data_IF_205840674069
#
_entry.id   IF_205840674069
#
_cell.length_a   1.000
_cell.length_b   1.000
_cell.length_c   1.000
_cell.angle_alpha   90.00
_cell.angle_beta   90.00
_cell.angle_gamma   90.00
#
_symmetry.space_group_name_H-M   'P 1'
#
loop_
_entity.id
_entity.type
_entity.pdbx_description
1 polymer ?
#
# COMPACT_ATOMS: atom_id res chain seq x y z
N UNK A 1 -38.98 3.94 -19.09
CA UNK A 1 -38.30 4.83 -18.62
C UNK A 1 -36.94 4.43 -17.49
N UNK A 2 -35.52 4.92 -17.64
CA UNK A 2 -34.79 4.57 -17.22
C UNK A 2 -33.97 5.66 -16.25
N UNK A 3 -33.64 5.54 -14.68
CA UNK A 3 -32.84 6.74 -14.11
C UNK A 3 -31.77 6.99 -14.36
N UNK A 4 -31.23 8.53 -14.57
CA UNK A 4 -30.02 8.41 -15.02
C UNK A 4 -29.22 9.58 -13.68
N UNK A 5 -28.23 8.66 -13.03
CA UNK A 5 -27.68 9.25 -11.86
C UNK A 5 -26.55 10.23 -12.28
N UNK A 6 -25.88 11.13 -11.60
CA UNK A 6 -24.74 11.46 -11.44
C UNK A 6 -23.63 11.27 -10.18
N UNK A 7 -22.96 10.58 -10.49
CA UNK A 7 -21.66 9.82 -9.40
C UNK A 7 -20.84 10.80 -9.39
N UNK A 8 -20.22 11.53 -8.05
CA UNK A 8 -19.71 12.78 -7.90
C UNK A 8 -18.88 12.41 -6.83
N UNK A 9 -17.06 12.25 -6.75
CA UNK A 9 -15.99 11.86 -6.91
C UNK A 9 -15.21 13.17 -6.15
N UNK A 10 -14.65 13.33 -5.15
CA UNK A 10 -13.53 14.07 -4.97
C UNK A 10 -12.47 13.18 -4.95
N UNK A 11 -11.31 13.39 -5.67
CA UNK A 11 -10.56 12.71 -6.39
C UNK A 11 -9.50 13.30 -5.21
N UNK A 12 -9.67 14.78 -4.50
CA UNK A 12 -8.56 14.91 -3.45
C UNK A 12 -8.76 14.03 -2.14
N UNK A 13 -9.86 13.19 -1.96
CA UNK A 13 -10.21 12.33 -0.20
C UNK A 13 -10.16 13.86 0.67
N UNK A 14 -11.02 14.47 0.36
CA UNK A 14 -10.77 15.80 1.41
C UNK A 14 -10.10 16.37 1.58
N UNK A 15 -8.49 16.38 0.96
CA UNK A 15 -7.96 17.01 1.21
C UNK A 15 -7.74 18.91 0.62
N UNK A 16 -8.32 18.84 -0.64
CA UNK A 16 -8.67 19.96 -1.13
C UNK A 16 -9.66 21.06 0.21
N UNK A 17 -10.67 20.51 0.97
CA UNK A 17 -10.70 21.19 1.79
C UNK A 17 -10.30 22.08 2.84
N UNK A 18 -9.30 20.90 3.14
CA UNK A 18 -8.17 21.45 4.06
C UNK A 18 -6.85 22.75 3.50
N UNK A 19 -6.57 21.90 2.52
CA UNK A 19 -5.39 22.83 2.15
C UNK A 19 -5.54 23.80 0.79
N UNK A 20 -6.84 23.54 0.49
CA UNK A 20 -6.86 24.67 -0.54
C UNK A 20 -6.90 26.03 -0.24
N UNK A 21 -7.38 26.85 0.91
CA UNK A 21 -7.15 28.44 1.01
C UNK A 21 -5.44 28.54 1.41
N UNK A 22 -4.90 27.99 1.50
CA UNK A 22 -3.19 27.72 2.27
C UNK A 22 -2.51 27.59 1.00
N UNK A 23 -3.10 26.84 0.24
CA UNK A 23 -1.99 26.65 -1.61
C UNK A 23 -2.25 27.45 -2.04
N UNK A 24 -3.50 27.48 -2.44
CA UNK A 24 -3.98 28.28 -3.74
C UNK A 24 -4.90 29.78 -3.09
N UNK A 25 -4.85 30.14 -2.07
CA UNK A 25 -5.15 31.15 -1.69
C UNK A 25 -6.93 31.45 -1.70
N UNK A 26 -7.72 30.20 -2.22
CA UNK A 26 -8.78 29.82 -2.29
C UNK A 26 -9.54 28.79 -1.09
N UNK A 27 -10.43 28.57 -0.84
CA UNK A 27 -11.16 27.46 -0.30
C UNK A 27 -11.47 27.01 -1.33
N UNK A 28 -11.69 25.59 -1.92
CA UNK A 28 -12.39 24.39 -2.50
C UNK A 28 -13.00 23.14 -1.61
N UNK A 29 -14.20 22.95 -1.58
CA UNK A 29 -14.73 21.57 -1.13
C UNK A 29 -14.07 20.44 -1.62
N UNK A 30 -13.68 20.24 -2.95
CA UNK A 30 -13.22 19.23 -3.15
C UNK A 30 -12.78 18.91 -4.76
N UNK A 31 -12.00 18.42 -5.34
CA UNK A 31 -11.66 18.17 -6.91
C UNK A 31 -12.58 17.36 -7.40
N UNK A 32 -13.71 17.61 -8.16
CA UNK A 32 -14.71 16.61 -8.87
C UNK A 32 -13.89 16.10 -10.06
N UNK A 33 -14.23 14.77 -9.56
CA UNK A 33 -14.73 13.88 -10.70
C UNK A 33 -16.03 13.27 -10.96
N UNK A 34 -16.84 13.52 -11.93
CA UNK A 34 -18.12 12.78 -12.28
C UNK A 34 -18.10 11.60 -13.56
N UNK A 35 -18.77 11.22 -12.92
CA UNK A 35 -19.65 9.86 -13.95
C UNK A 35 -21.35 9.95 -14.13
N UNK A 36 -22.06 9.30 -15.22
CA UNK A 36 -23.12 8.97 -15.65
C UNK A 36 -23.64 8.07 -15.28
N UNK A 37 -24.38 7.13 -14.43
CA UNK A 37 -24.83 6.09 -14.27
C UNK A 37 -26.25 6.06 -15.06
N UNK A 38 -26.30 4.91 -15.67
CA UNK A 38 -27.41 4.55 -16.30
C UNK A 38 -27.39 2.98 -16.39
N UNK A 39 -28.68 1.91 -15.52
CA UNK A 39 -28.99 0.98 -15.42
C UNK A 39 -27.75 0.24 -14.52
N UNK A 40 -27.34 0.51 -14.20
CA UNK A 40 -26.09 -0.02 -13.48
C UNK A 40 -24.34 0.20 -13.57
N UNK A 41 -24.33 0.84 -14.99
CA UNK A 41 -23.00 0.95 -15.61
C UNK A 41 -23.02 2.60 -15.75
N UNK A 42 -21.71 2.65 -15.06
CA UNK A 42 -21.06 4.12 -14.91
C UNK A 42 -20.52 4.44 -16.48
N UNK A 43 -20.23 6.26 -17.14
CA UNK A 43 -20.06 6.23 -18.16
C UNK A 43 -19.14 7.72 -17.76
N UNK A 44 -17.84 7.86 -18.17
CA UNK A 44 -16.81 9.07 -17.87
C UNK A 44 -16.34 9.04 -18.86
N UNK A 45 -15.60 10.26 -19.13
CA UNK A 45 -15.01 10.69 -20.56
C UNK A 45 -13.18 10.97 -19.41
N UNK A 46 -12.46 10.26 -20.29
CA UNK A 46 -10.84 10.55 -20.24
C UNK A 46 -10.16 10.73 -21.22
N UNK A 47 -8.72 10.60 -20.98
CA UNK A 47 -7.55 10.66 -22.36
C UNK A 47 -7.91 9.52 -23.62
N UNK A 48 -8.43 8.33 -23.17
CA UNK A 48 -8.79 7.07 -23.55
C UNK A 48 -10.17 7.47 -24.69
N UNK A 49 -10.82 8.57 -24.10
CA UNK A 49 -12.18 8.46 -24.69
C UNK A 49 -13.83 7.78 -23.71
N UNK A 50 -14.40 8.04 -24.03
CA UNK A 50 -15.49 7.26 -23.44
C UNK A 50 -15.51 6.26 -22.79
N UNK A 51 -15.26 5.85 -21.50
CA UNK A 51 -14.85 4.66 -20.84
C UNK A 51 -15.96 4.47 -20.11
N UNK A 52 -16.51 3.16 -19.51
CA UNK A 52 -17.51 2.09 -19.07
C UNK A 52 -17.25 1.67 -17.85
N UNK A 53 -17.83 1.46 -16.64
CA UNK A 53 -17.42 0.90 -15.75
C UNK A 53 -18.99 -0.07 -15.00
N UNK A 54 -18.88 -0.85 -13.86
CA UNK A 54 -20.22 -1.33 -13.10
C UNK A 54 -20.04 0.29 -12.12
N UNK A 55 -21.32 0.68 -12.06
CA UNK A 55 -21.54 2.06 -11.01
C UNK A 55 -20.64 2.35 -9.81
N UNK A 56 -20.24 2.81 -9.20
CA UNK A 56 -19.23 2.66 -8.26
C UNK A 56 -18.49 2.49 -8.02
N UNK A 57 -17.69 1.21 -9.30
CA UNK A 57 -16.28 0.57 -8.83
C UNK A 57 -14.90 1.31 -9.49
N UNK A 58 -15.28 2.64 -9.22
CA UNK A 58 -14.31 3.41 -10.42
C UNK A 58 -12.92 3.54 -9.02
N UNK A 59 -11.73 2.93 -9.62
CA UNK A 59 -10.42 3.03 -9.27
C UNK A 59 -10.30 4.27 -8.26
N UNK A 60 -10.55 5.48 -8.24
CA UNK A 60 -10.32 6.66 -7.36
C UNK A 60 -11.32 6.45 -6.53
N UNK A 61 -11.96 5.44 -5.75
CA UNK A 61 -12.87 5.42 -4.50
C UNK A 61 -14.28 5.37 -4.99
N UNK A 62 -14.73 5.96 -3.30
CA UNK A 62 -16.46 6.01 -3.54
C UNK A 62 -17.13 6.93 -3.95
N UNK A 63 -18.34 6.93 -4.70
CA UNK A 63 -19.07 8.60 -4.73
C UNK A 63 -19.31 9.27 -3.44
N UNK A 64 -18.96 10.15 -3.60
CA UNK A 64 -19.23 11.56 -1.90
C UNK A 64 -20.67 11.60 -2.17
N UNK A 65 -21.05 11.93 -3.36
CA UNK A 65 -22.69 12.07 -3.72
C UNK A 65 -23.26 11.16 -4.73
N UNK A 66 -24.10 10.90 -4.54
CA UNK A 66 -25.16 10.06 -6.30
C UNK A 66 -26.78 10.83 -6.39
N UNK A 67 -26.49 11.66 -7.68
CA UNK A 67 -28.01 12.34 -7.49
C UNK A 67 -28.48 12.11 -8.39
N UNK A 68 -29.48 11.82 -8.48
CA UNK A 68 -30.72 11.72 -9.63
C UNK A 68 -30.61 12.93 -10.81
N UNK A 69 -30.77 12.69 -11.50
CA UNK A 69 -30.47 13.89 -12.43
C UNK A 69 -31.56 13.65 -13.75
N UNK A 70 -32.42 12.50 -13.18
CA UNK A 70 -33.32 12.59 -14.20
C UNK A 70 -33.68 11.05 -14.62
N UNK A 71 -34.38 10.76 -15.98
CA UNK A 71 -35.07 9.72 -16.50
C UNK A 71 -34.86 9.77 -17.95
N UNK A 72 -34.54 8.78 -18.76
CA UNK A 72 -34.02 8.46 -20.20
C UNK A 72 -35.59 7.56 -20.52
N UNK A 73 -35.96 7.82 -21.78
CA UNK A 73 -37.18 6.94 -22.33
C UNK A 73 -36.44 6.02 -23.43
N UNK A 74 -34.69 6.61 -23.73
CA UNK A 74 -34.11 5.62 -24.99
C UNK A 74 -34.03 3.98 -24.04
N UNK A 75 -33.99 3.19 -24.93
CA UNK A 75 -34.28 1.16 -24.62
C UNK A 75 -32.23 1.33 -24.83
N UNK A 76 -31.78 -0.18 -24.03
CA UNK A 76 -30.54 -0.23 -23.94
C UNK A 76 -29.61 0.39 -25.17
N UNK A 77 -30.02 -0.53 -26.13
CA UNK A 77 -29.28 -0.20 -27.99
C UNK A 77 -29.07 1.50 -28.01
N UNK A 78 -30.45 1.85 -28.05
CA UNK A 78 -30.52 3.08 -28.54
C UNK A 78 -29.53 4.48 -27.44
N UNK A 79 -29.64 4.22 -26.25
CA UNK A 79 -28.83 4.62 -25.40
C UNK A 79 -27.08 4.18 -26.03
N UNK A 80 -26.56 2.69 -26.14
CA UNK A 80 -25.54 2.68 -26.58
C UNK A 80 -25.15 3.38 -27.61
N UNK A 81 -26.03 3.21 -28.45
CA UNK A 81 -25.64 3.63 -30.17
C UNK A 81 -25.34 5.42 -30.35
N UNK A 82 -25.96 6.23 -29.10
CA UNK A 82 -25.77 7.00 -28.08
C UNK A 82 -24.74 7.54 -28.00
N UNK A 83 -24.15 6.61 -27.03
CA UNK A 83 -22.54 6.92 -26.46
C UNK A 83 -21.59 6.44 -27.46
N UNK A 84 -21.93 5.33 -28.55
CA UNK A 84 -20.57 5.14 -29.67
C UNK A 84 -20.64 6.52 -30.65
N UNK A 85 -21.89 7.10 -30.89
CA UNK A 85 -21.85 8.41 -31.58
C UNK A 85 -21.02 9.53 -30.87
N UNK A 86 -21.11 9.75 -29.57
CA UNK A 86 -20.07 10.62 -28.85
C UNK A 86 -18.80 10.57 -28.85
N UNK A 87 -18.60 8.97 -28.62
CA UNK A 87 -16.95 8.20 -28.81
C UNK A 87 -16.37 8.75 -30.06
N UNK A 88 -17.00 8.78 -31.16
CA UNK A 88 -16.68 8.90 -32.40
C UNK A 88 -16.56 10.43 -33.04
N UNK A 89 -17.46 11.24 -32.00
CA UNK A 89 -17.31 12.48 -32.73
C UNK A 89 -16.57 13.95 -31.36
N UNK A 90 -17.52 13.94 -30.55
CA UNK A 90 -16.86 14.98 -29.95
C UNK A 90 -16.27 14.58 -28.80
N UNK A 91 -16.57 13.15 -28.47
CA UNK A 91 -15.67 12.88 -26.77
C UNK A 91 -14.71 11.85 -27.26
N UNK A 92 -13.79 11.84 -28.30
CA UNK A 92 -12.86 11.14 -28.67
C UNK A 92 -11.56 11.01 -28.06
N UNK A 93 -11.17 9.93 -28.11
CA UNK A 93 -9.80 9.27 -27.58
C UNK A 93 -9.05 10.66 -27.82
N UNK A 94 -8.18 11.32 -26.73
CA UNK A 94 -7.20 11.94 -27.28
C UNK A 94 -7.07 13.60 -27.32
N UNK A 95 -8.88 13.89 -27.03
CA UNK A 95 -9.43 14.74 -26.96
C UNK A 95 -9.67 15.83 -25.30
N UNK A 96 -9.40 14.39 -24.70
CA UNK A 96 -8.86 14.92 -23.06
C UNK A 96 -7.84 16.20 -22.74
N UNK A 97 -8.83 17.15 -22.26
CA UNK A 97 -8.21 18.31 -21.15
C UNK A 97 -8.82 18.47 -20.25
N UNK A 98 -7.79 18.44 -18.86
CA UNK A 98 -8.31 18.55 -17.68
C UNK A 98 -8.91 19.76 -17.08
N UNK A 99 -8.67 20.91 -17.61
CA UNK A 99 -9.28 22.34 -17.65
C UNK A 99 -10.53 22.66 -18.58
N UNK A 100 -10.75 22.36 -19.52
CA UNK A 100 -11.40 22.90 -20.78
C UNK A 100 -12.46 21.95 -21.44
N UNK A 101 -11.94 20.72 -21.39
CA UNK A 101 -12.30 19.24 -22.09
C UNK A 101 -12.66 17.93 -21.23
N UNK A 102 -13.20 17.95 -20.43
CA UNK A 102 -13.01 16.90 -19.19
C UNK A 102 -14.29 15.77 -18.96
N UNK A 103 -14.03 14.81 -17.83
CA UNK A 103 -15.16 14.65 -17.47
C UNK A 103 -16.31 14.68 -17.34
N UNK A 104 -16.35 15.88 -15.79
CA UNK A 104 -17.16 17.46 -16.04
C UNK A 104 -18.05 17.32 -17.62
N UNK A 105 -17.43 17.71 -17.91
CA UNK A 105 -17.74 18.67 -19.61
C UNK A 105 -18.96 17.50 -20.17
N UNK A 106 -18.19 15.90 -19.89
CA UNK A 106 -18.74 14.80 -20.33
C UNK A 106 -19.89 14.79 -19.90
N UNK A 107 -20.01 14.55 -18.70
CA UNK A 107 -21.38 14.31 -17.98
C UNK A 107 -22.16 15.58 -17.93
N UNK A 108 -22.09 16.71 -17.83
CA UNK A 108 -22.98 17.49 -18.54
C UNK A 108 -23.68 17.86 -19.52
N UNK A 109 -22.80 17.27 -20.55
CA UNK A 109 -23.14 17.17 -22.27
C UNK A 109 -24.39 16.28 -22.03
N UNK A 110 -24.18 14.56 -21.51
CA UNK A 110 -24.47 13.35 -21.48
C UNK A 110 -25.82 13.97 -20.88
N UNK A 111 -26.22 14.69 -19.85
CA UNK A 111 -27.14 15.16 -18.99
C UNK A 111 -28.26 15.81 -19.32
N UNK A 112 -27.75 16.75 -19.63
CA UNK A 112 -28.53 17.73 -20.84
C UNK A 112 -29.18 17.55 -22.20
N UNK A 113 -28.73 16.62 -22.41
CA UNK A 113 -28.76 15.86 -23.74
C UNK A 113 -30.01 15.25 -23.71
N UNK A 114 -30.04 14.67 -22.42
CA UNK A 114 -30.94 13.21 -22.24
C UNK A 114 -32.33 13.55 -21.44
N UNK A 115 -31.85 14.88 -20.26
CA UNK A 115 -32.85 14.84 -19.46
C UNK A 115 -33.22 16.48 -19.69
N UNK A 116 -32.27 17.37 -20.54
CA UNK A 116 -33.02 18.72 -20.24
C UNK A 116 -31.80 19.61 -18.85
N UNK A 117 -31.51 18.89 -17.99
CA UNK A 117 -31.09 19.35 -16.76
C UNK A 117 -29.30 19.50 -17.08
N UNK A 118 -29.00 19.93 -16.59
CA UNK A 118 -27.08 20.62 -15.84
C UNK A 118 -26.67 20.04 -14.58
N UNK A 119 -25.27 19.76 -14.57
CA UNK A 119 -24.91 19.39 -13.53
C UNK A 119 -24.30 20.17 -12.55
N UNK A 120 -24.45 20.13 -11.25
CA UNK A 120 -24.00 21.50 -10.51
C UNK A 120 -22.62 21.98 -10.53
N UNK A 121 -22.70 23.78 -11.16
CA UNK A 121 -22.10 24.22 -10.85
C UNK A 121 -20.88 24.70 -10.59
N UNK A 122 -20.58 24.62 -8.90
CA UNK A 122 -19.25 24.04 -8.37
C UNK A 122 -18.79 23.19 -9.04
N UNK A 123 -19.15 22.12 -9.70
CA UNK A 123 -18.42 21.12 -10.40
C UNK A 123 -17.37 21.51 -11.45
N UNK A 124 -18.60 22.07 -12.66
CA UNK A 124 -18.41 22.78 -13.80
C UNK A 124 -17.44 23.80 -13.66
N UNK A 125 -17.35 24.83 -12.72
CA UNK A 125 -16.47 25.97 -12.71
C UNK A 125 -15.41 25.41 -11.85
N UNK A 126 -15.00 24.61 -11.63
CA UNK A 126 -13.83 24.21 -10.35
C UNK A 126 -12.98 24.84 -11.28
N UNK A 127 -12.73 23.78 -12.60
CA UNK A 127 -11.17 24.39 -13.45
C UNK A 127 -10.94 25.82 -13.49
N UNK A 128 -12.21 26.82 -13.99
CA UNK A 128 -12.24 28.30 -14.30
C UNK A 128 -11.51 29.14 -12.82
N UNK A 129 -11.90 28.52 -11.55
CA UNK A 129 -11.81 29.14 -10.19
C UNK A 129 -10.52 28.98 -9.80
N UNK A 130 -10.10 27.35 -10.08
CA UNK A 130 -8.49 27.29 -9.87
C UNK A 130 -7.68 28.22 -10.56
N UNK A 131 -7.97 28.14 -12.12
CA UNK A 131 -6.91 28.95 -13.28
C UNK A 131 -7.22 30.36 -12.60
N UNK A 132 -7.94 31.16 -12.01
CA UNK A 132 -8.36 32.64 -11.35
C UNK A 132 -7.24 32.86 -10.25
N UNK A 133 -7.15 31.82 -9.99
CA UNK A 133 -5.85 32.13 -8.43
C UNK A 133 -4.77 32.79 -8.87
N UNK A 134 -3.79 33.37 -7.60
CA UNK A 134 -2.78 33.26 -8.61
C UNK A 134 -1.51 32.79 -8.90
N UNK A 135 -1.85 31.33 -8.35
CA UNK A 135 -0.78 30.17 -8.35
C UNK A 135 -1.31 29.19 -9.82
N UNK A 136 -2.60 29.51 -10.48
CA UNK A 136 -3.29 28.86 -11.24
C UNK A 136 -2.73 28.72 -12.44
N UNK A 137 -1.87 29.52 -13.46
CA UNK A 137 -1.60 29.56 -14.29
C UNK A 137 -0.44 28.36 -14.36
N UNK A 138 0.34 28.71 -13.11
CA UNK A 138 1.76 27.69 -12.60
C UNK A 138 1.40 26.16 -12.43
N UNK A 139 0.19 26.09 -11.89
CA UNK A 139 -0.62 24.63 -11.59
C UNK A 139 -0.68 24.16 -13.15
N UNK A 140 -1.47 24.87 -13.37
CA UNK A 140 -2.18 24.34 -15.15
C UNK A 140 -0.80 24.08 -16.19
N UNK A 141 0.42 24.78 -16.09
CA UNK A 141 1.66 24.67 -16.82
C UNK A 141 2.41 23.08 -15.94
N UNK A 142 2.07 22.82 -14.85
CA UNK A 142 3.00 21.78 -14.36
C UNK A 142 1.92 20.65 -14.54
N UNK A 143 0.53 20.60 -14.18
CA UNK A 143 -0.22 19.46 -14.27
C UNK A 143 -0.28 19.61 -15.61
N UNK A 144 -0.38 20.02 -16.52
CA UNK A 144 -0.37 19.76 -18.65
C UNK A 144 0.90 18.79 -18.75
N UNK A 145 1.99 19.68 -17.96
CA UNK A 145 3.46 19.05 -18.07
C UNK A 145 3.61 16.96 -17.74
N UNK A 146 2.91 17.38 -16.56
CA UNK A 146 2.78 15.86 -15.39
C UNK A 146 1.57 14.75 -16.82
N UNK A 147 0.40 15.41 -17.33
CA UNK A 147 -0.33 14.97 -17.63
C UNK A 147 -0.23 14.20 -19.10
N UNK A 148 0.95 15.04 -19.60
CA UNK A 148 1.59 14.12 -21.28
C UNK A 148 2.49 13.13 -20.80
N UNK A 149 3.22 13.21 -19.40
CA UNK A 149 4.10 11.87 -18.57
C UNK A 149 3.31 11.14 -18.52
N UNK A 150 2.22 11.20 -17.51
CA UNK A 150 0.88 10.40 -16.90
C UNK A 150 0.08 10.48 -17.20
N UNK A 151 -1.02 10.01 -18.29
CA UNK A 151 -2.27 9.82 -18.28
C UNK A 151 -2.81 8.56 -17.30
N UNK A 152 -3.99 8.90 -16.63
CA UNK A 152 -4.55 7.86 -16.31
C UNK A 152 -4.70 7.06 -17.14
N UNK A 153 -3.81 6.14 -17.61
CA UNK A 153 -3.68 4.52 -18.19
C UNK A 153 -4.84 3.78 -18.07
N UNK A 154 -5.57 3.54 -18.77
CA UNK A 154 -6.99 3.18 -18.62
C UNK A 154 -6.48 1.66 -19.25
N UNK A 155 -6.13 0.20 -18.93
CA UNK A 155 -5.57 -0.54 -19.39
C UNK A 155 -6.79 -0.79 -19.89
N UNK A 156 -6.42 -1.38 -21.87
CA UNK A 156 -7.65 -1.95 -22.15
C UNK A 156 -8.10 -3.27 -21.38
N UNK A 157 -9.35 -2.88 -20.90
CA UNK A 157 -9.93 -4.23 -20.33
C UNK A 157 -10.90 -4.75 -21.58
N UNK A 158 -9.84 -6.38 -21.92
CA UNK A 158 -10.25 -7.06 -22.63
C UNK A 158 -11.41 -7.79 -21.59
N UNK A 159 -12.47 -8.71 -21.94
CA UNK A 159 -13.52 -9.56 -21.19
C UNK A 159 -12.64 -10.11 -20.27
N UNK A 160 -11.47 -10.77 -19.29
CA UNK A 160 -10.65 -11.18 -18.81
C UNK A 160 -10.35 -10.88 -17.46
N UNK A 161 -10.35 -9.66 -17.11
CA UNK A 161 -9.85 -8.82 -15.69
C UNK A 161 -11.37 -8.68 -15.00
N UNK A 162 -12.55 -9.00 -15.13
CA UNK A 162 -13.79 -9.01 -13.99
C UNK A 162 -13.57 -10.27 -13.37
N UNK A 163 -12.72 -11.17 -13.27
CA UNK A 163 -12.24 -12.28 -12.87
C UNK A 163 -11.79 -11.71 -11.59
N UNK A 164 -10.73 -11.19 -12.31
CA UNK A 164 -9.33 -10.93 -11.24
C UNK A 164 -9.76 -9.73 -10.00
N UNK A 165 -9.84 -8.79 -10.64
CA UNK A 165 -10.26 -7.62 -9.31
C UNK A 165 -11.39 -8.46 -8.27
N UNK A 166 -12.22 -9.48 -8.61
CA UNK A 166 -13.46 -10.22 -7.69
C UNK A 166 -12.31 -11.68 -7.01
N UNK A 167 -11.07 -11.80 -7.68
CA UNK A 167 -10.50 -12.84 -7.30
C UNK A 167 -8.41 -12.31 -6.00
N UNK A 168 -9.08 -10.93 -6.25
CA UNK A 168 -7.91 -10.40 -5.32
C UNK A 168 -8.69 -9.96 -3.87
N UNK A 169 -9.79 -9.15 -4.31
CA UNK A 169 -10.73 -9.01 -2.91
C UNK A 169 -10.49 -10.24 -2.33
N UNK A 170 -11.52 -11.69 -2.63
CA UNK A 170 -11.62 -12.92 -2.23
C UNK A 170 -10.20 -13.85 -1.76
N UNK A 171 -9.01 -13.43 -2.24
CA UNK A 171 -7.38 -13.74 -1.66
C UNK A 171 -6.88 -12.74 -0.25
N UNK A 172 -7.93 -11.06 -0.34
CA UNK A 172 -7.04 -10.48 0.69
C UNK A 172 -8.60 -11.10 2.41
N UNK A 173 -9.68 -11.60 1.47
CA UNK A 173 -10.38 -12.45 3.12
C UNK A 173 -9.60 -13.24 3.31
N UNK A 174 -9.12 -14.22 2.42
CA UNK A 174 -8.16 -15.73 2.94
C UNK A 174 -6.48 -14.82 3.56
N UNK A 175 -6.30 -14.34 3.38
CA UNK A 175 -4.73 -14.14 3.33
C UNK A 175 -4.19 -12.83 4.45
N UNK A 176 -4.35 -12.45 5.70
CA UNK A 176 -4.12 -11.30 6.13
C UNK A 176 -3.15 -11.07 6.47
N UNK A 177 -2.56 -9.93 6.71
CA UNK A 177 -1.54 -9.12 6.75
C UNK A 177 -0.81 -9.86 8.13
N UNK A 178 0.31 -9.70 7.92
CA UNK A 178 1.41 -10.13 9.49
C UNK A 178 1.56 -8.86 10.30
N UNK A 179 1.26 -8.81 11.65
CA UNK A 179 1.28 -7.80 12.40
C UNK A 179 2.03 -8.16 13.93
N UNK A 180 3.28 -7.59 14.45
CA UNK A 180 3.81 -8.31 15.30
C UNK A 180 3.56 -6.96 16.35
N UNK A 181 2.43 -8.05 17.24
CA UNK A 181 2.15 -7.28 18.56
C UNK A 181 2.56 -7.74 19.75
N UNK A 182 3.68 -8.78 19.12
CA UNK A 182 4.62 -9.09 20.58
C UNK A 182 5.27 -8.38 21.32
N UNK A 183 5.09 -7.82 22.68
CA UNK A 183 6.24 -6.88 23.82
C UNK A 183 7.65 -6.47 23.49
N UNK A 184 7.81 -5.56 24.09
CA UNK A 184 9.22 -4.67 23.93
C UNK A 184 10.03 -6.17 24.32
N UNK A 185 10.90 -6.48 23.96
CA UNK A 185 12.28 -7.77 24.18
C UNK A 185 12.93 -6.67 25.81
N UNK A 186 12.94 -7.61 26.93
CA UNK A 186 13.87 -6.49 28.01
C UNK A 186 15.16 -5.48 27.81
N UNK A 187 15.56 -5.89 26.70
CA UNK A 187 16.63 -4.84 26.37
C UNK A 187 16.35 -3.92 25.74
N UNK A 188 15.22 -3.51 25.73
CA UNK A 188 14.16 -2.12 25.09
C UNK A 188 13.12 -1.92 26.38
N UNK A 189 13.55 -2.33 27.35
CA UNK A 189 12.31 -2.12 28.31
C UNK A 189 13.05 -0.53 28.87
N UNK A 190 11.88 0.23 29.61
CA UNK A 190 12.08 1.39 30.13
C UNK A 190 13.74 1.62 30.77
N UNK A 191 13.87 0.78 31.52
CA UNK A 191 14.99 1.01 32.21
C UNK A 191 16.20 0.76 31.53
N UNK A 192 16.20 -0.07 30.43
CA UNK A 192 17.14 -0.52 29.65
C UNK A 192 17.54 0.55 28.81
N UNK A 193 16.27 1.51 28.30
CA UNK A 193 16.60 2.81 27.79
C UNK A 193 17.37 3.57 28.07
N UNK A 194 17.51 3.98 29.60
CA UNK A 194 18.17 4.87 30.22
C UNK A 194 19.69 4.73 29.93
N UNK A 195 20.00 2.96 30.23
CA UNK A 195 21.33 3.19 29.74
C UNK A 195 21.74 2.63 28.57
N UNK A 196 20.68 2.83 27.34
CA UNK A 196 21.18 2.64 25.83
C UNK A 196 21.12 4.21 25.23
N UNK A 197 20.47 5.19 26.27
CA UNK A 197 20.38 6.40 25.78
C UNK A 197 21.00 7.30 26.38
N UNK A 198 22.22 6.71 27.43
CA UNK A 198 22.93 7.52 28.43
C UNK A 198 24.61 7.33 27.62
N UNK A 199 25.34 9.04 28.05
CA UNK A 199 26.48 9.37 27.45
C UNK A 199 26.86 9.88 28.60
N UNK A 200 28.65 9.49 29.19
CA UNK A 200 29.35 10.11 30.07
C UNK A 200 29.50 11.27 29.77
N UNK A 201 29.82 11.74 28.70
CA UNK A 201 30.21 12.79 27.93
C UNK A 201 28.84 14.10 27.77
N UNK A 202 29.11 14.96 28.33
CA UNK A 202 28.05 16.25 27.64
C UNK A 202 28.28 16.56 26.47
N UNK A 203 27.83 16.46 25.25
CA UNK A 203 28.41 16.68 24.09
C UNK A 203 27.07 16.63 23.39
N UNK A 204 26.63 17.03 22.17
CA UNK A 204 26.13 16.84 20.98
C UNK A 204 24.94 15.80 20.98
N UNK A 205 26.14 14.64 21.47
CA UNK A 205 25.13 12.99 20.78
C UNK A 205 24.71 13.01 22.31
N UNK A 206 24.82 13.33 23.77
CA UNK A 206 24.24 12.98 24.92
C UNK A 206 23.17 13.96 24.59
N UNK A 207 22.86 15.40 24.13
CA UNK A 207 22.04 15.99 24.22
C UNK A 207 20.84 15.63 23.29
N UNK A 208 20.93 14.81 22.01
CA UNK A 208 20.07 14.18 21.47
C UNK A 208 19.57 12.94 21.57
N UNK A 209 20.12 12.15 22.57
CA UNK A 209 20.46 10.65 23.15
C UNK A 209 19.10 10.96 24.50
N UNK A 210 19.80 11.75 25.25
CA UNK A 210 18.28 12.77 26.10
C UNK A 210 17.09 12.97 25.74
N UNK A 211 17.36 13.97 24.33
CA UNK A 211 15.76 14.11 23.78
C UNK A 211 14.94 12.59 23.16
N UNK A 212 15.95 12.50 22.49
CA UNK A 212 15.29 10.81 21.74
C UNK A 212 14.65 10.02 22.87
N UNK A 213 15.29 9.77 23.63
CA UNK A 213 14.56 8.94 25.26
C UNK A 213 13.39 9.66 25.67
N UNK A 214 13.32 10.87 25.74
CA UNK A 214 12.07 11.31 26.22
C UNK A 214 10.92 11.51 25.16
N UNK A 215 11.09 11.18 24.05
CA UNK A 215 10.00 11.00 22.88
C UNK A 215 9.57 9.63 22.79
N UNK A 216 11.13 8.69 22.60
CA UNK A 216 10.59 6.75 22.87
C UNK A 216 9.92 6.59 24.22
N UNK A 217 10.36 7.19 25.48
CA UNK A 217 9.42 6.75 26.55
C UNK A 217 8.15 7.49 26.43
N UNK A 218 7.49 8.47 25.65
CA UNK A 218 6.40 8.65 25.74
C UNK A 218 5.71 7.69 24.71
N UNK A 219 6.01 7.19 23.80
CA UNK A 219 5.34 6.25 22.89
C UNK A 219 5.12 5.10 23.46
N UNK A 220 6.16 4.74 24.36
CA UNK A 220 5.84 3.04 25.35
C UNK A 220 4.39 3.78 26.15
N UNK A 221 4.32 4.65 26.36
CA UNK A 221 2.93 4.55 27.65
C UNK A 221 1.68 4.19 27.12
N UNK A 222 0.65 3.52 28.13
CA UNK A 222 -0.07 2.74 27.56
C UNK A 222 -1.47 3.94 27.12
N UNK A 223 -1.48 5.11 27.36
CA UNK A 223 -2.13 5.97 26.19
C UNK A 223 -1.44 6.80 25.64
N UNK A 224 -1.42 7.26 24.56
CA UNK A 224 -0.81 8.06 23.43
C UNK A 224 -0.96 9.85 23.77
N UNK A 225 -0.17 10.68 24.23
CA UNK A 225 -0.26 12.07 24.99
C UNK A 225 -1.62 12.99 24.32
N UNK A 226 -1.04 13.23 23.00
CA UNK A 226 -1.42 13.65 21.81
C UNK A 226 -2.16 12.50 20.87
N UNK A 227 -3.22 13.19 20.05
CA UNK A 227 -3.91 12.27 18.99
C UNK A 227 -2.54 12.61 17.46
N UNK A 228 -0.97 13.87 17.65
CA UNK A 228 -0.44 13.28 16.78
C UNK A 228 1.06 13.62 17.50
N UNK A 229 1.97 13.03 17.68
CA UNK A 229 3.32 13.28 18.04
C UNK A 229 4.05 14.51 16.82
N UNK A 230 4.57 15.25 17.70
CA UNK A 230 5.24 16.32 16.88
C UNK A 230 6.35 15.87 16.17
N UNK A 231 6.88 16.78 14.81
CA UNK A 231 7.82 16.26 13.78
C UNK A 231 9.09 15.74 14.32
N UNK A 232 9.98 16.44 15.30
CA UNK A 232 10.86 15.84 15.66
C UNK A 232 10.73 14.23 16.24
N UNK A 233 9.41 13.73 16.95
CA UNK A 233 9.47 12.41 16.98
C UNK A 233 9.59 11.15 15.59
N UNK A 234 8.78 12.31 14.64
CA UNK A 234 9.02 11.02 13.27
C UNK A 234 10.91 11.37 12.79
N UNK A 235 11.07 12.22 13.07
CA UNK A 235 12.62 12.38 12.42
C UNK A 235 13.82 11.43 13.15
N UNK A 236 13.29 10.50 14.09
CA UNK A 236 14.05 9.11 15.20
C UNK A 236 14.26 8.25 14.04
N UNK A 237 13.30 7.83 12.86
CA UNK A 237 13.27 7.12 12.22
C UNK A 237 14.46 7.40 10.91
N UNK A 238 14.69 8.71 10.86
CA UNK A 238 16.21 9.36 9.62
C UNK A 238 17.23 8.82 10.12
N UNK A 239 17.12 8.05 11.46
CA UNK A 239 18.69 7.69 12.69
C UNK A 239 19.79 9.18 12.37
N UNK A 240 19.58 9.65 12.97
CA UNK A 240 20.72 11.11 13.65
C UNK A 240 22.13 10.33 13.35
N UNK A 241 22.98 11.06 12.91
CA UNK A 241 23.90 10.81 12.68
C UNK A 241 24.96 10.34 13.73
N UNK A 242 24.46 10.81 15.08
CA UNK A 242 25.04 10.06 16.01
C UNK A 242 24.80 8.74 16.74
N UNK A 243 23.83 8.35 16.35
CA UNK A 243 23.00 7.17 17.02
C UNK A 243 24.28 5.76 16.41
N UNK A 244 23.69 4.66 17.21
CA UNK A 244 24.20 3.59 17.23
C UNK A 244 23.00 2.48 16.48
N UNK A 245 23.42 1.57 15.71
CA UNK A 245 23.00 0.51 15.08
C UNK A 245 22.03 0.36 16.28
N UNK A 246 22.34 -0.61 17.34
CA UNK A 246 21.52 -0.97 18.59
C UNK A 246 20.67 0.08 19.17
N UNK A 247 20.58 1.52 19.34
CA UNK A 247 19.49 2.82 19.17
C UNK A 247 19.30 2.98 18.13
N UNK A 248 19.05 2.48 17.19
CA UNK A 248 18.44 2.35 15.65
C UNK A 248 17.24 1.57 15.77
N UNK A 249 17.60 0.20 16.28
CA UNK A 249 17.22 -1.24 16.31
C UNK A 249 15.97 -0.75 17.43
N UNK A 250 16.47 0.04 19.16
CA UNK A 250 15.26 0.17 19.48
C UNK A 250 14.38 1.04 19.36
N UNK A 251 14.62 2.17 18.58
CA UNK A 251 13.71 3.32 17.77
C UNK A 251 12.78 2.52 16.93
N UNK A 252 13.25 1.61 16.16
CA UNK A 252 11.96 1.10 15.68
C UNK A 252 11.28 0.10 16.19
N UNK A 253 11.66 -1.04 17.10
CA UNK A 253 10.53 -1.32 18.05
C UNK A 253 9.95 -0.81 18.43
N UNK A 254 10.40 0.36 19.18
CA UNK A 254 9.03 1.07 19.95
C UNK A 254 8.07 1.61 19.13
N UNK A 255 8.42 2.35 17.76
CA UNK A 255 7.80 2.88 16.77
C UNK A 255 6.85 1.70 16.36
N UNK A 256 7.58 0.46 16.22
CA UNK A 256 6.60 -0.92 16.37
C UNK A 256 5.42 -1.14 16.94
N UNK A 257 5.16 -1.15 18.04
CA UNK A 257 4.96 -1.20 19.07
C UNK A 257 3.97 0.14 19.19
N UNK A 258 4.11 1.10 18.98
CA UNK A 258 3.59 1.93 19.19
C UNK A 258 2.67 1.85 17.95
N UNK A 259 2.80 2.05 16.39
CA UNK A 259 2.07 1.70 15.48
C UNK A 259 0.84 0.83 15.98
N UNK A 260 1.38 -0.13 16.35
CA UNK A 260 0.43 -1.26 17.11
C UNK A 260 -0.77 -1.15 17.79
N UNK A 261 -0.12 -0.40 18.91
CA UNK A 261 -1.11 -0.08 19.88
C UNK A 261 -2.18 1.27 19.39
N UNK A 262 -1.57 2.10 18.73
CA UNK A 262 -2.13 3.37 18.31
C UNK A 262 -2.14 3.45 16.78
N UNK A 263 -3.09 2.62 16.01
CA UNK A 263 -3.54 3.09 14.44
C UNK A 263 -3.28 4.23 14.07
N UNK A 264 -3.93 5.39 14.72
CA UNK A 264 -3.71 6.81 14.52
C UNK A 264 -2.73 7.59 14.08
N UNK A 265 -1.39 6.60 14.75
CA UNK A 265 -0.40 6.84 14.97
C UNK A 265 0.42 7.08 13.41
N UNK A 266 -0.33 5.57 12.45
CA UNK A 266 0.10 6.08 11.05
C UNK A 266 -0.03 7.20 10.16
N UNK A 267 -1.22 7.98 10.34
CA UNK A 267 -1.77 9.35 9.69
C UNK A 267 -0.33 10.25 9.71
N UNK A 268 -0.04 10.02 10.82
CA UNK A 268 1.37 11.18 11.02
C UNK A 268 3.19 10.55 10.66
N UNK A 269 2.83 9.59 10.50
CA UNK A 269 3.92 8.55 9.94
C UNK A 269 4.04 8.93 8.48
N UNK A 270 2.67 8.91 7.72
CA UNK A 270 2.77 8.75 6.43
C UNK A 270 2.45 10.36 5.73
N UNK A 271 1.88 11.40 6.55
CA UNK A 271 2.39 12.50 5.95
C UNK A 271 2.96 13.09 6.42
N UNK A 272 4.33 12.66 7.15
CA UNK A 272 5.75 13.24 7.63
C UNK A 272 6.31 14.21 6.60
N UNK A 273 6.62 15.39 6.44
CA UNK A 273 7.11 15.89 5.32
C UNK A 273 8.16 15.93 5.19
N UNK A 274 8.69 15.30 5.86
CA UNK A 274 10.54 14.53 5.87
C UNK A 274 10.56 13.01 5.50
N UNK A 275 9.20 12.64 5.49
CA UNK A 275 8.99 11.00 4.50
C UNK A 275 9.87 10.31 5.51
N UNK A 276 10.08 10.13 6.93
CA UNK A 276 11.42 9.49 7.29
C UNK A 276 10.47 7.85 7.00
N UNK A 277 9.39 7.92 7.26
CA UNK A 277 8.68 6.35 7.25
C UNK A 277 9.12 5.78 5.63
N UNK A 278 8.87 7.02 4.73
CA UNK A 278 9.29 6.52 3.11
C UNK A 278 10.71 5.91 2.21
N UNK A 279 11.77 6.73 3.59
CA UNK A 279 12.91 6.04 3.21
C UNK A 279 13.51 5.40 4.48
N UNK A 280 12.74 4.67 5.25
CA UNK A 280 13.80 3.77 6.53
C UNK A 280 14.42 2.44 6.13
N UNK A 281 13.80 2.26 4.84
CA UNK A 281 14.23 0.56 4.39
C UNK A 281 15.75 1.06 4.04
N UNK A 282 15.90 2.14 3.55
CA UNK A 282 17.57 2.73 2.97
C UNK A 282 18.41 3.32 4.63
N UNK A 283 17.35 3.44 5.17
CA UNK A 283 18.00 4.54 6.43
C UNK A 283 19.23 3.88 7.22
N UNK A 284 20.10 4.37 7.34
CA UNK A 284 21.42 3.59 8.27
C UNK A 284 22.13 4.89 9.00
N UNK A 285 22.25 4.36 9.94
CA UNK A 285 23.40 5.53 10.69
C UNK A 285 25.16 5.49 9.94
N UNK A 286 25.60 6.20 10.53
CA UNK A 286 26.80 6.55 9.90
C UNK A 286 27.36 4.97 10.73
N UNK A 287 28.57 4.67 9.62
CA UNK A 287 29.83 3.78 9.99
C UNK A 287 30.32 4.43 11.14
N UNK A 288 30.73 3.79 11.99
CA UNK A 288 31.56 4.03 13.55
C UNK A 288 31.74 2.47 13.68
N UNK A 289 33.48 2.23 13.32
CA UNK A 289 34.19 1.46 14.03
C UNK A 289 33.88 -0.01 13.44
N UNK A 290 34.76 -1.07 14.47
CA UNK A 290 34.41 -2.42 14.28
C UNK A 290 32.67 -2.51 14.28
N UNK A 291 31.62 -2.64 13.30
CA UNK A 291 30.62 -2.80 13.60
C UNK A 291 30.22 -4.54 13.11
N UNK A 292 29.28 -5.29 13.59
CA UNK A 292 29.17 -6.74 13.49
C UNK A 292 28.06 -6.92 11.93
N UNK A 293 28.41 -7.22 11.43
CA UNK A 293 27.52 -8.07 10.44
C UNK A 293 26.11 -8.22 10.86
N UNK A 294 25.85 -9.10 11.69
CA UNK A 294 24.87 -9.44 12.28
C UNK A 294 23.95 -8.59 13.02
N UNK A 295 24.41 -7.03 13.83
CA UNK A 295 24.11 -5.61 13.66
C UNK A 295 23.24 -5.39 12.72
N UNK A 296 23.58 -5.74 11.68
CA UNK A 296 22.80 -4.36 10.25
C UNK A 296 21.63 -5.43 10.24
N UNK A 297 21.93 -6.52 10.22
CA UNK A 297 20.76 -7.62 10.04
C UNK A 297 19.58 -7.46 10.98
N UNK A 298 20.11 -7.25 12.21
CA UNK A 298 19.09 -6.93 13.42
C UNK A 298 18.62 -5.92 13.46
N UNK A 299 18.98 -4.98 12.64
CA UNK A 299 18.62 -3.18 12.72
C UNK A 299 17.14 -3.56 11.35
N UNK A 300 17.71 -4.57 10.38
CA UNK A 300 16.93 -5.07 9.19
C UNK A 300 15.55 -5.45 9.73
N UNK A 301 15.82 -6.17 10.79
CA UNK A 301 14.94 -7.02 11.14
C UNK A 301 13.74 -6.47 11.39
N UNK A 302 14.37 -5.40 12.64
CA UNK A 302 13.33 -4.00 13.28
C UNK A 302 12.97 -3.06 12.30
N UNK A 303 13.62 -2.92 11.30
CA UNK A 303 12.89 -2.25 9.83
C UNK A 303 11.15 -3.07 9.63
N UNK A 304 12.21 -4.10 9.10
CA UNK A 304 10.90 -4.85 8.64
C UNK A 304 9.65 -5.06 9.35
N UNK A 305 9.82 -5.35 10.72
CA UNK A 305 8.69 -5.46 11.44
C UNK A 305 7.78 -4.28 12.14
N UNK A 306 8.14 -3.38 12.07
CA UNK A 306 7.71 -2.19 12.12
C UNK A 306 6.61 -1.79 10.71
N UNK A 307 7.65 -2.33 9.51
CA UNK A 307 6.93 -1.65 7.99
C UNK A 307 5.70 -2.82 7.62
N UNK A 308 6.20 -3.88 8.12
CA UNK A 308 5.04 -4.77 8.67
C UNK A 308 3.70 -3.88 9.28
N UNK A 309 3.85 -3.79 10.22
CA UNK A 309 2.55 -3.09 10.89
C UNK A 309 2.67 -2.26 10.03
N UNK A 310 3.36 -1.43 9.77
CA UNK A 310 2.54 0.02 8.50
C UNK A 310 1.95 -0.64 7.87
N UNK A 311 2.30 -1.21 6.95
CA UNK A 311 1.36 -1.85 6.15
C UNK A 311 0.44 -2.79 6.20
N UNK A 312 0.14 -3.67 7.18
CA UNK A 312 -1.15 -4.33 7.14
C UNK A 312 -2.05 -3.77 8.17
N UNK A 313 -1.65 -2.20 8.73
CA UNK A 313 -2.34 -1.68 9.57
C UNK A 313 -3.24 -0.30 8.92
N UNK A 314 -2.54 -0.45 7.66
CA UNK A 314 -2.61 0.86 6.49
C UNK A 314 -3.62 -0.06 5.46
N UNK A 315 -5.09 -0.08 5.83
CA UNK A 315 -6.09 -0.61 5.08
C UNK A 315 -6.12 -0.02 3.91
N UNK A 316 -5.61 0.87 3.56
CA UNK A 316 -5.76 1.58 1.98
C UNK A 316 -4.77 3.16 2.03
N UNK A 317 -3.81 2.85 2.72
CA UNK A 317 -2.81 4.18 2.69
C UNK A 317 -1.38 4.04 2.23
N UNK A 318 -0.89 2.17 1.88
CA UNK A 318 -0.27 1.34 1.81
C UNK A 318 0.67 2.51 0.61
N UNK A 319 -0.03 2.68 -0.32
CA UNK A 319 0.07 3.32 -1.91
C UNK A 319 1.28 4.26 -1.43
N UNK A 320 1.61 5.10 -0.39
CA UNK A 320 2.68 6.14 0.48
C UNK A 320 3.78 5.55 0.14
N UNK A 321 3.97 4.07 0.43
CA UNK A 321 5.49 3.80 0.65
C UNK A 321 6.09 3.52 -0.57
N UNK A 322 7.26 3.56 -0.94
CA UNK A 322 7.82 2.96 -2.18
C UNK A 322 8.57 1.83 -1.78
N UNK A 323 7.84 1.00 -3.11
CA UNK A 323 7.65 -0.05 -2.53
C UNK A 323 9.12 -1.06 -3.26
N UNK A 324 10.30 -0.37 -4.19
CA UNK A 324 11.71 -0.93 -4.59
C UNK A 324 12.39 -1.12 -3.31
N UNK A 325 12.36 0.10 -2.38
CA UNK A 325 13.49 -0.35 -1.05
C UNK A 325 12.60 -1.29 -0.13
N UNK A 326 11.88 -1.31 -0.26
CA UNK A 326 11.26 -2.64 0.89
C UNK A 326 10.93 -4.14 0.21
N UNK A 327 11.30 -4.23 -0.75
CA UNK A 327 11.81 -5.61 -1.84
C UNK A 327 12.96 -6.13 -1.61
N UNK A 328 13.91 -4.89 -1.66
CA UNK A 328 15.53 -5.01 -1.40
C UNK A 328 16.09 -5.08 -0.41
N UNK A 329 15.35 -4.62 0.74
CA UNK A 329 15.23 -4.82 1.91
C UNK A 329 14.70 -6.43 2.16
N UNK A 330 13.68 -6.83 2.27
CA UNK A 330 13.15 -8.43 1.94
C UNK A 330 13.98 -9.10 1.37
N UNK A 331 14.83 -8.84 0.29
CA UNK A 331 15.39 -10.01 -0.46
C UNK A 331 16.86 -9.75 0.35
N UNK A 332 17.38 -9.04 1.04
CA UNK A 332 18.68 -9.29 1.59
C UNK A 332 17.96 -10.09 2.85
N UNK A 333 17.36 -10.15 3.78
CA UNK A 333 16.79 -10.92 4.89
C UNK A 333 16.41 -12.14 4.55
N UNK A 334 15.50 -12.16 3.30
CA UNK A 334 15.37 -13.83 2.61
C UNK A 334 17.11 -13.77 2.16
N UNK A 335 18.13 -13.32 1.88
CA UNK A 335 19.42 -13.44 1.52
C UNK A 335 19.74 -14.25 -0.13
N UNK A 336 19.20 -13.64 -1.29
CA UNK A 336 19.18 -14.27 -2.29
C UNK A 336 20.09 -13.67 -3.18
N UNK A 337 20.75 -12.28 -2.60
CA UNK A 337 21.78 -11.51 -3.26
C UNK A 337 22.42 -11.29 -2.12
N UNK A 338 23.01 -12.15 -1.09
CA UNK A 338 23.82 -12.22 -0.14
C UNK A 338 25.25 -13.15 -0.78
N UNK A 339 26.49 -12.55 -0.67
CA UNK A 339 27.74 -13.59 -0.54
C UNK A 339 27.40 -14.70 -0.26
N UNK A 340 28.15 -15.73 0.20
CA UNK A 340 27.98 -16.90 1.24
C UNK A 340 28.53 -16.80 2.21
N UNK A 341 29.70 -15.60 1.99
CA UNK A 341 30.32 -15.19 3.71
C UNK A 341 29.12 -14.18 4.40
N UNK A 342 28.24 -13.63 3.87
CA UNK A 342 26.97 -12.37 4.69
C UNK A 342 26.20 -13.63 5.03
N UNK A 343 25.62 -14.74 4.58
CA UNK A 343 25.04 -15.84 5.29
C UNK A 343 24.76 -16.28 6.35
N UNK A 344 26.33 -16.00 6.85
CA UNK A 344 26.84 -17.11 7.95
C UNK A 344 26.60 -16.07 9.32
N UNK A 345 26.08 -14.81 9.39
CA UNK A 345 25.36 -13.78 9.84
C UNK A 345 23.76 -13.73 10.37
N UNK A 346 23.25 -14.43 9.15
CA UNK A 346 21.48 -14.15 9.24
C UNK A 346 21.67 -15.31 10.07
N UNK A 347 20.46 -14.59 11.37
CA UNK A 347 19.61 -16.05 11.72
C UNK A 347 18.64 -16.16 11.15
N UNK A 348 17.93 -17.32 11.56
CA UNK A 348 16.52 -17.60 11.03
C UNK A 348 15.29 -16.74 11.31
N UNK A 349 15.95 -15.77 12.51
CA UNK A 349 14.57 -14.83 12.85
C UNK A 349 14.76 -13.03 12.07
N UNK A 350 15.99 -13.04 11.26
CA UNK A 350 16.07 -11.92 10.29
C UNK A 350 15.09 -12.34 8.97
N UNK A 351 15.30 -13.73 8.41
CA UNK A 351 14.73 -14.70 7.70
C UNK A 351 13.07 -14.38 7.84
N UNK A 352 12.94 -14.69 9.07
CA UNK A 352 11.13 -14.92 9.17
C UNK A 352 10.88 -13.15 9.42
N UNK A 353 11.31 -12.40 9.68
CA UNK A 353 10.91 -10.60 9.03
C UNK A 353 10.68 -10.22 7.64
N UNK A 354 12.09 -11.20 6.85
CA UNK A 354 12.10 -10.95 5.68
C UNK A 354 10.60 -11.42 4.91
N UNK A 355 10.60 -13.00 5.38
CA UNK A 355 9.23 -13.34 4.76
C UNK A 355 7.82 -12.96 5.20
N UNK A 356 7.80 -12.36 6.14
CA UNK A 356 6.94 -11.93 6.72
C UNK A 356 6.30 -10.93 6.04
N UNK A 357 7.67 -9.58 6.09
CA UNK A 357 7.00 -8.61 5.14
C UNK A 357 6.73 -9.18 3.66
N UNK A 358 7.11 -10.51 2.90
CA UNK A 358 7.04 -10.36 1.64
C UNK A 358 5.59 -10.93 1.44
N UNK A 359 4.88 -11.31 2.70
CA UNK A 359 3.84 -11.72 2.76
C UNK A 359 2.85 -10.48 2.93
N UNK A 360 3.04 -9.38 3.19
CA UNK A 360 2.72 -7.76 3.58
C UNK A 360 2.52 -7.17 2.43
N UNK A 361 3.56 -7.19 1.64
CA UNK A 361 3.92 -7.02 0.25
C UNK A 361 3.47 -7.51 -0.73
N UNK A 362 3.14 -8.23 -0.80
CA UNK A 362 2.07 -9.53 -1.67
C UNK A 362 0.90 -9.15 -1.81
N UNK A 363 0.14 -8.52 -0.64
CA UNK A 363 -0.93 -8.27 -0.70
C UNK A 363 -1.04 -6.77 -0.47
N UNK A 364 -0.36 -6.00 -1.45
CA UNK A 364 -0.34 -4.40 -1.49
C UNK A 364 -1.30 -3.95 -2.75
N UNK A 365 -2.22 -3.25 -3.18
CA UNK A 365 -2.84 -3.51 -4.49
C UNK A 365 -2.07 -2.66 -5.49
N UNK A 366 -1.02 -1.86 -5.07
CA UNK A 366 -0.46 -1.30 -6.13
C UNK A 366 1.30 -1.90 -6.45
N UNK A 367 1.88 -2.81 -5.70
CA UNK A 367 2.47 -3.94 -6.44
C UNK A 367 2.89 -3.83 -7.70
N UNK A 368 3.73 -3.63 -8.83
CA UNK A 368 3.91 -3.54 -9.53
C UNK A 368 4.45 -5.22 -10.67
N UNK A 369 4.57 -5.30 -11.63
CA UNK A 369 5.10 -6.80 -11.57
C UNK A 369 6.43 -6.61 -11.92
N UNK A 370 7.05 -5.44 -11.78
CA UNK A 370 8.85 -5.89 -12.13
C UNK A 370 9.33 -6.15 -10.79
N UNK A 371 8.56 -5.61 -9.40
CA UNK A 371 8.39 -5.68 -7.79
C UNK A 371 8.00 -7.11 -7.72
N UNK A 372 7.25 -7.72 -7.98
CA UNK A 372 6.52 -8.96 -7.92
C UNK A 372 7.32 -9.98 -8.32
N UNK A 373 7.58 -9.82 -9.77
CA UNK A 373 9.24 -10.84 -10.04
C UNK A 373 10.37 -10.74 -9.19
N UNK A 374 10.86 -9.66 -9.08
CA UNK A 374 12.17 -9.74 -7.94
C UNK A 374 11.79 -10.67 -6.07
N UNK A 375 10.66 -10.19 -5.81
CA UNK A 375 10.58 -11.01 -5.06
C UNK A 375 9.84 -12.30 -5.25
N UNK A 376 9.10 -13.02 -5.98
CA UNK A 376 9.05 -14.42 -6.38
C UNK A 376 10.20 -14.99 -6.50
N UNK A 377 10.68 -14.26 -7.40
CA UNK A 377 12.17 -15.31 -7.77
C UNK A 377 12.96 -15.17 -6.65
N UNK A 378 13.03 -14.36 -5.91
CA UNK A 378 14.09 -14.51 -4.22
C UNK A 378 13.27 -15.78 -3.59
N UNK A 379 12.18 -15.68 -3.47
CA UNK A 379 11.53 -16.96 -2.60
C UNK A 379 11.65 -17.87 -3.22
N UNK A 380 11.43 -18.11 -4.76
CA UNK A 380 11.62 -19.18 -5.62
C UNK A 380 12.99 -20.19 -5.22
N UNK A 381 14.36 -19.14 -5.16
CA UNK A 381 15.25 -19.29 -4.90
C UNK A 381 15.34 -19.85 -3.47
N UNK A 382 14.57 -19.93 -3.17
CA UNK A 382 14.63 -19.69 -1.10
C UNK A 382 14.25 -21.05 -1.15
N UNK A 383 13.20 -21.32 -1.47
CA UNK A 383 12.40 -22.59 -1.32
C UNK A 383 13.67 -23.88 -2.01
N UNK A 384 14.08 -23.52 -3.04
CA UNK A 384 14.72 -24.82 -3.74
C UNK A 384 15.77 -24.70 -3.11
N UNK A 385 16.36 -23.70 -2.66
CA UNK A 385 17.72 -24.09 -1.62
C UNK A 385 17.95 -24.40 -0.50
N UNK A 386 16.44 -24.40 0.33
CA UNK A 386 16.00 -25.15 1.95
C UNK A 386 15.24 -25.67 1.90
N UNK A 387 15.56 -27.11 2.88
CA UNK A 387 14.78 -27.52 3.03
C UNK A 387 13.91 -27.78 4.10
N UNK A 388 13.92 -27.35 5.01
CA UNK A 388 13.29 -26.83 6.09
C UNK A 388 13.47 -25.55 6.68
N UNK A 389 12.56 -24.89 7.74
CA UNK A 389 12.24 -23.76 7.81
C UNK A 389 12.35 -24.07 9.62
N UNK A 390 12.95 -23.21 9.72
CA UNK A 390 13.32 -23.21 11.39
C UNK A 390 12.00 -23.11 12.26
N UNK A 391 11.25 -21.77 11.86
CA UNK A 391 9.86 -21.55 12.70
C UNK A 391 8.56 -22.23 11.24
N UNK A 392 7.97 -23.17 11.55
CA UNK A 392 7.09 -24.12 10.48
C UNK A 392 5.98 -23.08 9.88
N UNK A 393 6.11 -21.35 10.92
CA UNK A 393 5.01 -20.54 10.57
C UNK A 393 5.53 -19.45 9.18
N UNK A 394 7.16 -19.62 8.79
CA UNK A 394 7.71 -19.15 7.92
C UNK A 394 7.34 -20.28 6.44
N UNK A 395 7.50 -21.32 6.68
CA UNK A 395 6.63 -22.12 5.53
C UNK A 395 4.93 -22.00 4.96
N UNK A 396 4.04 -21.48 6.02
CA UNK A 396 2.54 -21.05 6.14
C UNK A 396 3.19 -19.47 5.23
N UNK A 397 3.53 -18.77 5.89
CA UNK A 397 3.68 -17.62 4.96
C UNK A 397 4.50 -17.21 3.53
N UNK A 398 5.87 -18.23 3.58
CA UNK A 398 5.90 -18.45 1.67
C UNK A 398 4.88 -19.14 0.93
N UNK A 399 4.23 -19.93 1.21
CA UNK A 399 3.51 -20.28 0.80
C UNK A 399 2.15 -19.29 0.36
N UNK A 400 1.36 -18.75 1.28
CA UNK A 400 0.56 -17.85 1.03
C UNK A 400 1.07 -16.64 0.09
N UNK A 401 2.43 -16.31 0.51
CA UNK A 401 3.19 -15.52 -0.66
C UNK A 401 3.08 -15.19 -1.96
N UNK A 402 3.62 -17.12 -2.25
CA UNK A 402 3.53 -17.34 -3.39
C UNK A 402 2.20 -17.43 -4.33
N UNK A 403 1.45 -17.73 -3.83
CA UNK A 403 -0.05 -18.33 -4.18
C UNK A 403 -0.56 -16.31 -4.51
N UNK A 404 -0.59 -15.70 -3.61
CA UNK A 404 -1.12 -13.71 -3.92
C UNK A 404 -0.10 -14.18 -5.12
N UNK A 405 0.95 -14.26 -5.11
CA UNK A 405 1.55 -13.13 -6.29
C UNK A 405 1.33 -13.89 -7.63
N UNK A 406 0.95 -15.48 -7.67
CA UNK A 406 0.52 -16.29 -8.97
C UNK A 406 -0.84 -15.62 -8.92
N UNK A 407 -1.71 -15.44 -8.11
CA UNK A 407 -3.05 -14.86 -8.43
C UNK A 407 -3.42 -13.79 -9.39
N UNK A 408 -2.18 -12.83 -9.13
CA UNK A 408 -1.79 -11.64 -9.44
C UNK A 408 -1.01 -11.27 -10.84
N UNK A 409 -0.16 -11.74 -10.97
CA UNK A 409 0.94 -11.44 -12.06
C UNK A 409 1.04 -12.77 -12.70
N UNK A 410 0.42 -12.86 -13.92
CA UNK A 410 0.65 -14.13 -15.01
C UNK A 410 2.17 -14.54 -15.01
N UNK A 411 2.80 -13.25 -14.92
CA UNK A 411 4.21 -13.33 -15.19
C UNK A 411 5.19 -14.42 -14.26
N UNK A 412 4.09 -13.78 -12.99
CA UNK A 412 5.02 -14.84 -11.77
C UNK A 412 4.54 -16.46 -11.64
N UNK A 413 3.43 -16.42 -12.28
CA UNK A 413 3.07 -17.90 -12.58
C UNK A 413 3.85 -18.92 -13.71
N UNK A 414 4.15 -18.19 -14.66
CA UNK A 414 5.16 -18.84 -15.66
C UNK A 414 6.40 -18.95 -15.25
N UNK A 415 6.86 -17.96 -14.26
CA UNK A 415 8.13 -18.28 -13.91
C UNK A 415 8.33 -19.13 -12.78
N UNK A 416 7.65 -19.73 -11.77
CA UNK A 416 6.93 -20.43 -10.74
C UNK A 416 6.84 -21.92 -11.36
N UNK A 417 6.50 -22.13 -12.82
CA UNK A 417 6.75 -22.99 -13.78
C UNK A 417 8.13 -23.71 -13.68
N UNK A 418 8.75 -22.62 -14.10
CA UNK A 418 10.27 -22.39 -14.43
C UNK A 418 11.04 -22.84 -13.45
N UNK A 419 10.92 -23.02 -12.19
CA UNK A 419 11.26 -22.86 -11.26
C UNK A 419 11.47 -24.04 -10.55
N UNK A 420 10.62 -25.08 -11.06
CA UNK A 420 9.59 -26.33 -10.60
C UNK A 420 9.00 -26.14 -9.10
N UNK A 421 8.46 -24.72 -9.20
CA UNK A 421 7.86 -24.76 -7.65
C UNK A 421 7.07 -25.68 -7.36
N UNK A 422 5.86 -25.88 -7.99
CA UNK A 422 5.01 -27.56 -7.73
C UNK A 422 5.84 -28.59 -6.89
N UNK A 423 6.82 -28.98 -7.28
CA UNK A 423 7.59 -30.02 -6.56
C UNK A 423 7.77 -29.78 -4.80
N UNK A 424 7.54 -27.94 -4.71
CA UNK A 424 7.71 -27.46 -3.32
C UNK A 424 6.49 -27.68 -2.48
N UNK A 425 5.56 -27.54 -2.95
CA UNK A 425 4.15 -27.11 -2.58
C UNK A 425 3.73 -28.43 -1.19
N UNK A 426 3.55 -29.26 -1.48
CA UNK A 426 3.37 -30.19 -0.73
C UNK A 426 4.38 -30.02 0.63
N UNK A 427 5.23 -29.84 0.87
CA UNK A 427 6.56 -30.35 1.87
C UNK A 427 6.52 -29.04 2.77
N UNK A 428 6.21 -27.74 1.91
CA UNK A 428 5.89 -26.59 2.17
C UNK A 428 4.67 -26.62 3.19
N UNK A 429 3.29 -27.43 2.46
CA UNK A 429 2.25 -27.73 3.10
C UNK A 429 2.07 -28.11 4.53
N UNK A 430 3.15 -29.41 4.37
CA UNK A 430 3.51 -29.95 5.60
C UNK A 430 3.89 -29.16 7.23
N UNK A 431 4.94 -28.50 6.25
CA UNK A 431 5.38 -27.77 7.49
C UNK A 431 4.42 -26.89 8.03
N UNK A 432 3.81 -26.28 7.12
CA UNK A 432 3.06 -24.88 7.72
C UNK A 432 2.12 -25.22 8.20
N UNK A 433 1.45 -26.66 8.89
CA UNK A 433 0.75 -27.54 9.15
C UNK A 433 1.33 -27.57 10.75
N UNK A 434 2.62 -27.57 11.07
CA UNK A 434 3.25 -28.05 11.99
C UNK A 434 3.31 -26.56 12.79
N UNK A 435 3.12 -25.37 11.98
CA UNK A 435 3.24 -24.26 12.29
C UNK A 435 2.84 -23.79 13.99
N UNK A 436 1.64 -24.35 14.30
CA UNK A 436 0.96 -24.27 15.38
C UNK A 436 1.12 -24.36 16.47
N UNK A 437 1.83 -25.85 16.42
CA UNK A 437 1.83 -26.37 17.58
C UNK A 437 3.13 -26.23 18.52
N UNK A 438 3.63 -24.64 18.29
CA UNK A 438 4.28 -24.41 18.90
C UNK A 438 4.00 -22.65 20.19
N UNK A 439 3.03 -22.17 19.95
CA UNK A 439 2.31 -21.21 20.42
C UNK A 439 0.92 -21.61 21.07
N UNK A 440 0.91 -23.16 21.32
CA UNK A 440 -0.54 -23.27 22.07
C UNK A 440 -0.73 -22.66 23.78
N UNK A 441 -0.66 -21.63 23.60
CA UNK A 441 -1.38 -21.24 25.06
C UNK A 441 -1.93 -20.50 24.94
N UNK A 442 -3.24 -20.64 24.96
CA UNK A 442 -4.61 -20.05 24.92
C UNK A 442 -5.51 -18.96 23.48
N UNK A 443 -6.82 -19.93 23.86
CA UNK A 443 -7.89 -18.96 23.02
C UNK A 443 -8.03 -18.76 21.26
N UNK A 444 -8.35 -20.07 21.13
CA UNK A 444 -9.72 -20.23 20.21
C UNK A 444 -9.41 -21.44 19.27
N UNK A 445 -10.34 -22.91 19.19
CA UNK A 445 -10.33 -23.69 18.64
C UNK A 445 -11.01 -23.29 17.30
N UNK A 446 -11.94 -22.55 16.76
CA UNK A 446 -12.10 -21.53 15.73
C UNK A 446 -11.01 -21.60 15.09
N UNK A 447 -10.49 -20.64 15.34
CA UNK A 447 -9.35 -20.10 14.44
C UNK A 447 -8.10 -20.82 13.84
N UNK A 448 -7.98 -21.92 14.86
CA UNK A 448 -7.31 -22.88 14.67
C UNK A 448 -7.26 -24.38 13.55
N UNK A 449 -8.86 -24.28 13.31
CA UNK A 449 -9.08 -25.42 12.34
C UNK A 449 -8.93 -24.42 10.97
N UNK A 450 -9.26 -23.08 11.17
CA UNK A 450 -9.42 -22.18 9.58
C UNK A 450 -8.09 -21.62 9.06
N UNK A 451 -7.53 -21.92 10.15
CA UNK A 451 -6.05 -21.30 9.22
C UNK A 451 -5.42 -22.51 8.51
N UNK A 452 -5.17 -23.62 9.21
CA UNK A 452 -5.05 -25.03 8.63
C UNK A 452 -5.53 -25.20 6.77
N UNK A 453 -7.04 -25.40 7.12
CA UNK A 453 -7.56 -25.69 5.89
C UNK A 453 -7.91 -24.41 4.98
N UNK A 454 -7.56 -22.76 5.12
CA UNK A 454 -6.86 -21.81 4.18
C UNK A 454 -5.47 -22.42 3.67
N UNK A 455 -4.38 -22.85 4.46
CA UNK A 455 -3.20 -23.34 3.77
C UNK A 455 -3.53 -24.81 2.94
N UNK A 456 -4.19 -25.51 3.31
CA UNK A 456 -4.51 -26.68 2.46
C UNK A 456 -5.14 -26.65 1.08
N UNK A 457 -6.31 -25.60 1.32
CA UNK A 457 -6.99 -24.68 -0.08
C UNK A 457 -5.89 -24.35 -1.24
N UNK A 458 -4.78 -23.23 -0.35
CA UNK A 458 -4.14 -22.47 -0.61
C UNK A 458 -2.82 -23.23 -1.55
N UNK A 459 -2.52 -24.37 -1.07
CA UNK A 459 -1.87 -25.59 -1.32
C UNK A 459 -2.50 -26.06 -2.53
N UNK A 460 -3.96 -26.59 -2.60
CA UNK A 460 -4.54 -27.21 -3.64
C UNK A 460 -4.57 -25.93 -5.16
N UNK A 461 -4.80 -25.15 -4.77
CA UNK A 461 -4.78 -23.96 -6.10
C UNK A 461 -3.51 -23.99 -6.74
N UNK A 462 -2.39 -24.09 -5.75
CA UNK A 462 -1.15 -23.69 -5.89
C UNK A 462 -1.05 -24.41 -7.00
N UNK A 463 -1.26 -25.80 -6.58
CA UNK A 463 -0.98 -27.24 -7.39
C UNK A 463 -1.51 -27.21 -8.71
N UNK A 464 -2.82 -27.08 -9.04
CA UNK A 464 -3.78 -26.78 -9.70
C UNK A 464 -3.24 -26.15 -10.51
N UNK A 465 -2.19 -24.71 -10.38
CA UNK A 465 -2.73 -23.57 -11.19
C UNK A 465 -0.88 -23.93 -12.24
N UNK A 466 -0.33 -24.85 -11.88
CA UNK A 466 1.29 -25.38 -11.47
C UNK A 466 1.22 -26.40 -12.46
N UNK A 467 0.39 -27.54 -12.00
CA UNK A 467 -0.07 -28.05 -13.73
C UNK A 467 -0.58 -27.93 -14.68
#
# INVERSE_FOLDING_TARGET
MADIYLYIYDISYGLARILSQSIVGQHFEGIWHTGVVVRGIEYFFAQEGICHCIAGTLAIGQPVEKKLMGQTSLSASEFQAYMDHLSDTIFRAGTYNLFYYNCNTFSNHVIKDLTGNTIPSHITDLPANILQTPIGPLLQTFIEGAANVTGPSVAKISHEETMENVNFTAVLEEVKPVLYDEPLYSEYSEESLDTLFSSPRVDLACQWASEARKKLRSLTLPVLPNETCDTDTYSLLQFNRHATLRQCEAICEIFRLAVWRFPEFLIGLFTDPLKNLHSLADAYPPERGKTSRSEYFNLETAKARLLCNCIGLASQDANLLPLDPLVKLCIRLIGFDSSKLDLQFRSAEHEFAGISLSLNLSICPFMQNSEALELAASLFHLINTKGNFKHPTQACYVLRTIYVLMKRFVDVASLAKSFNVGDHVSELLNQAENAVDVDATANSNSGRLDSVEIDRRVAEELTAMLN
#
